data_IF_044659288779
#
_entry.id   IF_044659288779
#
_cell.length_a   1.000
_cell.length_b   1.000
_cell.length_c   1.000
_cell.angle_alpha   90.00
_cell.angle_beta   90.00
_cell.angle_gamma   90.00
#
_symmetry.space_group_name_H-M   'P 1'
#
loop_
_entity.id
_entity.type
_entity.pdbx_description
1 polymer ?
#
# COMPACT_ATOMS: atom_id res chain seq x y z
N UNK A 1 -8.73 25.22 -1.49
CA UNK A 1 -8.02 24.29 -1.08
C UNK A 1 -8.15 23.21 -0.29
N UNK A 2 -7.31 22.11 -0.80
CA UNK A 2 -7.49 20.54 -0.01
C UNK A 2 -6.59 20.53 1.20
N UNK A 3 -6.75 20.30 2.40
CA UNK A 3 -5.86 20.33 3.38
C UNK A 3 -5.33 18.48 3.72
N UNK A 4 -4.16 17.79 3.32
CA UNK A 4 -4.75 16.86 3.37
C UNK A 4 -3.07 15.97 4.09
N UNK A 5 -3.05 15.15 5.02
CA UNK A 5 -2.34 14.33 6.11
C UNK A 5 -1.41 13.70 5.19
N UNK A 6 -0.08 13.94 4.82
CA UNK A 6 0.74 12.96 3.93
C UNK A 6 1.75 12.00 5.63
N UNK A 7 1.39 11.06 5.57
CA UNK A 7 1.92 10.20 6.47
C UNK A 7 3.21 9.36 5.42
N UNK A 8 4.48 9.60 6.42
CA UNK A 8 5.35 8.71 5.68
C UNK A 8 6.32 7.77 7.09
N UNK A 9 7.56 7.13 6.45
CA UNK A 9 7.88 6.05 7.03
C UNK A 9 8.30 4.40 6.73
N UNK A 10 9.31 4.29 7.23
CA UNK A 10 9.58 2.51 6.78
C UNK A 10 9.65 1.93 5.33
N UNK A 11 9.99 2.89 4.68
CA UNK A 11 10.76 2.61 3.28
C UNK A 11 12.02 3.46 3.20
N UNK A 12 12.86 3.10 2.50
CA UNK A 12 14.04 4.22 1.97
C UNK A 12 13.11 4.79 0.59
N UNK A 13 12.95 6.40 0.14
CA UNK A 13 12.40 6.97 -0.64
C UNK A 13 13.38 8.23 -1.05
N UNK A 14 13.41 8.39 -2.51
CA UNK A 14 13.69 9.88 -2.46
C UNK A 14 13.02 11.25 -2.31
N UNK A 15 13.15 11.39 -1.07
CA UNK A 15 11.97 12.43 -0.65
C UNK A 15 12.13 14.13 -0.85
N UNK A 16 12.63 14.32 -1.50
CA UNK A 16 12.71 15.57 -2.55
C UNK A 16 11.59 15.55 -3.58
N UNK A 17 12.11 14.75 -4.37
CA UNK A 17 10.99 14.26 -5.70
C UNK A 17 9.58 13.75 -5.38
N UNK A 18 9.50 13.13 -3.93
CA UNK A 18 7.99 13.14 -3.04
C UNK A 18 7.44 14.16 -3.12
N UNK A 19 8.10 15.02 -2.22
CA UNK A 19 7.31 16.04 -1.97
C UNK A 19 6.90 17.14 -2.89
N UNK A 20 7.81 17.19 -4.14
CA UNK A 20 7.84 17.69 -5.26
C UNK A 20 6.49 17.66 -5.53
N UNK A 21 5.60 16.44 -5.78
CA UNK A 21 4.27 15.98 -6.10
C UNK A 21 3.62 16.84 -5.87
N UNK A 22 3.24 17.37 -4.56
CA UNK A 22 2.36 17.63 -3.54
C UNK A 22 2.32 18.86 -3.60
N UNK A 23 3.59 19.52 -3.79
CA UNK A 23 4.17 20.88 -3.62
C UNK A 23 3.69 21.16 -5.43
N UNK A 24 3.62 20.80 -6.47
CA UNK A 24 3.53 21.30 -7.71
C UNK A 24 1.68 21.50 -7.78
N UNK A 25 0.89 20.79 -6.98
CA UNK A 25 -0.42 20.65 -6.73
C UNK A 25 -1.42 21.76 -5.93
N UNK A 26 -1.70 23.07 -6.95
CA UNK A 26 -1.70 23.99 -6.57
C UNK A 26 -3.31 24.11 -5.75
N UNK A 27 -3.79 23.04 -5.60
CA UNK A 27 -5.15 23.18 -4.46
C UNK A 27 -5.26 22.28 -3.69
N UNK A 28 -3.77 22.30 -3.60
CA UNK A 28 -3.25 20.97 -2.32
C UNK A 28 -2.41 21.96 -1.44
N UNK A 29 -2.67 21.30 -0.21
CA UNK A 29 -2.08 21.92 1.14
C UNK A 29 -1.38 20.49 1.94
N UNK A 30 -0.51 20.47 2.40
CA UNK A 30 -0.22 19.22 3.03
C UNK A 30 0.72 19.34 4.58
N UNK A 31 0.35 18.53 5.59
CA UNK A 31 0.71 18.72 6.31
C UNK A 31 1.48 17.03 6.58
N UNK A 32 2.50 17.31 6.48
CA UNK A 32 4.04 16.22 6.60
C UNK A 32 4.32 15.60 7.85
N UNK A 33 3.77 13.89 8.43
CA UNK A 33 3.95 13.57 9.58
C UNK A 33 4.71 12.17 9.28
N UNK A 34 5.44 11.66 10.06
CA UNK A 34 6.29 10.13 9.90
C UNK A 34 5.54 9.15 11.44
N UNK A 35 5.53 7.96 10.35
CA UNK A 35 5.61 6.95 11.91
C UNK A 35 6.28 7.21 12.52
N UNK A 36 6.14 6.71 14.26
CA UNK A 36 4.98 6.69 15.30
C UNK A 36 4.20 8.13 15.20
N UNK A 37 4.45 9.20 15.38
CA UNK A 37 3.98 10.36 15.51
C UNK A 37 2.61 10.93 15.17
N UNK A 38 2.83 10.61 13.74
CA UNK A 38 1.35 10.56 12.69
C UNK A 38 -0.15 9.55 13.51
N UNK A 39 0.52 8.84 14.45
CA UNK A 39 -0.95 8.12 14.88
C UNK A 39 -1.48 9.57 15.90
N UNK A 40 -1.19 9.94 16.69
CA UNK A 40 -1.78 10.73 17.16
C UNK A 40 -2.29 12.41 16.24
N UNK A 41 -2.47 11.95 15.20
CA UNK A 41 -3.11 12.51 14.02
C UNK A 41 -4.60 12.22 13.78
N UNK A 42 -4.90 10.46 14.13
CA UNK A 42 -5.68 9.32 13.85
C UNK A 42 -6.73 9.95 14.50
N UNK A 43 -7.83 10.77 14.45
CA UNK A 43 -8.76 10.62 15.53
C UNK A 43 -10.11 11.83 14.91
N UNK A 44 -11.00 10.97 15.19
CA UNK A 44 -12.44 12.02 14.85
C UNK A 44 -11.95 13.99 14.81
N UNK A 45 -11.19 13.82 16.10
CA UNK A 45 -11.22 15.72 16.24
C UNK A 45 -10.42 16.45 15.40
N UNK A 46 -8.45 15.32 15.54
CA UNK A 46 -8.01 16.19 14.60
C UNK A 46 -8.33 15.75 13.12
N UNK A 47 -8.99 14.79 12.50
CA UNK A 47 -9.26 14.37 11.47
C UNK A 47 -10.56 15.55 10.93
N UNK A 48 -10.75 16.41 11.40
CA UNK A 48 -11.50 17.50 10.90
C UNK A 48 -10.68 18.41 10.39
N UNK A 49 -9.26 18.62 10.58
CA UNK A 49 -8.30 19.43 9.94
C UNK A 49 -7.89 18.96 8.45
N UNK A 50 -8.20 17.65 8.25
CA UNK A 50 -7.93 17.00 6.43
C UNK A 50 -9.09 16.73 5.76
N UNK A 51 -8.74 16.94 4.52
CA UNK A 51 -10.02 16.29 3.81
C UNK A 51 -9.77 14.83 3.05
N UNK A 52 -8.41 14.42 3.23
CA UNK A 52 -7.99 13.24 3.30
C UNK A 52 -6.65 12.66 3.97
N UNK A 53 -6.55 11.17 4.28
CA UNK A 53 -5.19 11.07 4.60
C UNK A 53 -4.19 10.25 3.35
N UNK A 54 -3.00 10.58 3.07
CA UNK A 54 -2.46 10.10 2.18
C UNK A 54 -0.97 9.13 2.78
N UNK A 55 -1.00 8.00 2.63
CA UNK A 55 -0.19 7.31 3.43
C UNK A 55 0.85 6.67 2.41
N UNK A 56 1.74 7.29 2.40
CA UNK A 56 3.35 6.77 1.83
C UNK A 56 4.10 5.76 2.96
N UNK A 57 3.41 5.29 3.90
CA UNK A 57 4.04 4.74 5.24
C UNK A 57 3.93 3.14 4.91
N UNK A 58 5.42 2.03 5.91
CA UNK A 58 5.49 0.84 6.24
C UNK A 58 5.58 0.66 7.41
N UNK A 59 4.46 0.59 8.64
CA UNK A 59 4.57 0.67 9.40
C UNK A 59 4.10 -1.05 10.12
N UNK A 60 4.58 -0.84 11.35
CA UNK A 60 4.08 -2.39 12.12
C UNK A 60 4.86 -3.67 11.78
N UNK A 61 6.65 -2.96 11.36
CA UNK A 61 7.08 -4.08 10.77
C UNK A 61 8.84 -3.29 11.53
N UNK A 62 9.29 -4.53 12.19
CA UNK A 62 10.95 -4.18 13.12
C UNK A 62 11.70 -5.21 12.38
N UNK A 63 12.43 -4.83 11.30
CA UNK A 63 13.77 -5.77 10.83
C UNK A 63 14.85 -5.96 11.89
N UNK A 64 14.61 -7.11 11.89
CA UNK A 64 16.34 -7.98 12.46
C UNK A 64 17.06 -8.21 12.15
N UNK A 65 18.50 -8.36 12.08
CA UNK A 65 19.71 -8.55 11.61
C UNK A 65 20.00 -9.93 11.53
N UNK A 66 19.46 -10.56 12.72
CA UNK A 66 19.92 -12.38 12.76
C UNK A 66 18.49 -13.17 12.61
N UNK A 67 17.31 -12.25 12.74
CA UNK A 67 16.14 -13.15 12.46
C UNK A 67 15.23 -12.58 11.50
N UNK A 68 14.31 -13.09 11.55
CA UNK A 68 12.64 -12.92 10.87
C UNK A 68 12.28 -11.54 11.80
N UNK A 69 11.39 -10.66 11.29
CA UNK A 69 11.19 -9.51 11.63
C UNK A 69 10.15 -9.83 12.52
N UNK A 70 10.19 -8.93 13.67
CA UNK A 70 8.55 -8.60 14.32
C UNK A 70 7.93 -8.05 13.67
N UNK A 71 6.41 -8.85 13.25
CA UNK A 71 5.18 -8.07 13.68
C UNK A 71 4.59 -7.34 14.32
N UNK A 72 4.34 -6.05 14.43
CA UNK A 72 3.63 -5.48 15.66
C UNK A 72 2.22 -4.94 15.55
N UNK A 73 1.47 -5.55 16.25
CA UNK A 73 -0.22 -4.88 16.48
C UNK A 73 -0.20 -3.24 16.51
N UNK A 74 -0.86 -2.61 15.84
CA UNK A 74 -0.92 -1.25 15.76
C UNK A 74 -1.69 -0.64 17.42
N UNK A 75 -0.73 0.00 18.05
CA UNK A 75 -1.76 0.44 19.17
C UNK A 75 -3.28 0.61 19.57
N UNK A 76 -3.60 -0.11 20.58
CA UNK A 76 -5.40 -0.38 20.29
C UNK A 76 -5.70 1.14 19.74
N UNK A 77 -5.78 2.44 20.66
CA UNK A 77 -6.01 3.34 19.85
C UNK A 77 -6.35 4.01 19.02
N UNK A 78 -5.12 3.77 18.42
CA UNK A 78 -4.63 3.86 17.00
C UNK A 78 -5.92 3.28 16.01
N UNK A 79 -6.07 2.00 16.04
CA UNK A 79 -6.80 1.37 15.57
C UNK A 79 -7.93 1.54 15.49
N UNK A 80 -8.26 1.90 16.85
CA UNK A 80 -9.44 2.35 17.12
C UNK A 80 -10.26 3.40 16.29
N UNK A 81 -9.51 4.49 16.32
CA UNK A 81 -9.41 5.82 15.77
C UNK A 81 -9.94 5.83 14.06
N UNK A 82 -8.52 4.87 13.53
CA UNK A 82 -8.58 4.62 12.43
C UNK A 82 -9.59 3.80 11.49
N UNK A 83 -10.62 3.15 12.32
CA UNK A 83 -12.07 2.58 12.37
C UNK A 83 -12.65 3.52 12.19
N UNK A 84 -12.81 4.16 12.72
CA UNK A 84 -13.86 5.34 13.35
C UNK A 84 -13.96 6.42 11.99
N UNK A 85 -12.59 6.48 11.82
CA UNK A 85 -12.03 7.49 10.90
C UNK A 85 -13.05 6.94 8.97
N UNK A 86 -13.17 5.88 9.44
CA UNK A 86 -13.56 5.05 7.86
C UNK A 86 -15.13 5.08 8.48
N UNK A 87 -15.48 4.69 9.11
CA UNK A 87 -17.15 5.13 9.42
C UNK A 87 -17.41 6.46 9.08
N UNK A 88 -16.88 7.37 9.52
CA UNK A 88 -17.66 8.43 9.20
C UNK A 88 -16.83 9.26 8.17
N UNK A 89 -16.15 8.54 7.04
CA UNK A 89 -16.14 8.93 5.97
C UNK A 89 -15.44 9.66 5.27
N UNK A 90 -13.28 9.74 6.05
CA UNK A 90 -12.90 10.36 5.72
C UNK A 90 -12.14 9.50 4.38
N UNK A 91 -11.68 10.15 3.56
CA UNK A 91 -10.63 9.52 2.29
C UNK A 91 -9.44 9.24 2.77
N UNK A 92 -8.83 8.10 1.99
CA UNK A 92 -7.52 7.49 2.40
C UNK A 92 -6.73 7.14 0.60
N UNK A 93 -5.89 7.60 0.61
CA UNK A 93 -5.13 7.02 -0.44
C UNK A 93 -4.24 6.10 0.10
N UNK A 94 -3.74 5.17 -0.14
CA UNK A 94 -2.15 4.57 -0.05
C UNK A 94 -1.36 4.32 -1.73
N UNK A 95 -0.55 4.65 -1.29
CA UNK A 95 0.60 4.67 -2.56
C UNK A 95 1.24 3.23 -2.07
N UNK A 96 1.68 2.75 -2.81
CA UNK A 96 2.34 1.75 -3.19
C UNK A 96 3.03 0.89 -1.87
N UNK A 97 4.19 0.87 -1.39
CA UNK A 97 4.30 -0.09 -0.21
C UNK A 97 3.41 0.36 1.41
N UNK A 98 2.56 1.21 1.01
CA UNK A 98 1.47 1.00 1.95
C UNK A 98 0.71 -0.01 1.80
N UNK A 99 0.43 -1.03 1.52
CA UNK A 99 0.52 -2.26 1.06
C UNK A 99 0.67 -3.42 2.12
N UNK A 100 1.77 -3.08 2.48
CA UNK A 100 2.81 -4.30 3.09
C UNK A 100 2.41 -3.32 4.65
N UNK A 101 2.27 -2.08 5.15
CA UNK A 101 2.09 -1.64 6.54
C UNK A 101 1.47 -2.93 7.17
N UNK A 102 1.58 -2.89 8.31
CA UNK A 102 0.89 -3.45 9.69
C UNK A 102 0.73 -4.87 9.58
N UNK A 103 1.46 -6.06 9.16
CA UNK A 103 1.41 -7.33 8.76
C UNK A 103 0.58 -8.08 9.80
N UNK A 104 0.48 -7.71 11.03
CA UNK A 104 -0.25 -8.28 12.39
C UNK A 104 -1.79 -7.71 12.20
N UNK A 105 -2.23 -6.74 11.86
CA UNK A 105 -3.72 -6.17 11.42
C UNK A 105 -4.41 -7.02 10.40
N UNK A 106 -5.03 -7.75 10.23
CA UNK A 106 -5.80 -8.42 9.08
C UNK A 106 -6.63 -7.25 8.88
N UNK A 107 -7.33 -6.66 9.93
CA UNK A 107 -8.31 -5.11 9.13
C UNK A 107 -7.82 -4.41 8.41
N UNK A 108 -6.43 -4.05 8.46
CA UNK A 108 -5.72 -3.08 7.53
C UNK A 108 -6.12 -4.02 6.10
N UNK A 109 -5.70 -4.84 6.11
CA UNK A 109 -5.80 -5.59 4.41
C UNK A 109 -7.12 -5.30 3.88
N UNK A 110 -8.62 -5.34 4.84
CA UNK A 110 -9.88 -5.53 4.73
C UNK A 110 -9.67 -4.02 4.28
N UNK A 111 -9.34 -3.41 5.10
CA UNK A 111 -9.32 -1.51 4.95
C UNK A 111 -9.12 -1.57 3.30
N UNK A 112 -7.58 -1.84 2.73
CA UNK A 112 -7.04 -1.59 1.48
C UNK A 112 -7.69 -2.62 0.51
N UNK A 113 -7.92 -3.69 0.73
CA UNK A 113 -8.81 -4.55 -0.56
C UNK A 113 -7.42 -5.49 -1.11
N UNK A 114 -6.25 -5.83 -0.26
CA UNK A 114 -5.64 -6.52 -0.87
C UNK A 114 -4.17 -6.49 0.60
N UNK A 115 -3.13 -7.55 0.83
CA UNK A 115 -1.92 -7.57 1.26
C UNK A 115 -0.89 -7.88 0.88
N UNK A 116 0.66 -7.14 1.05
CA UNK A 116 1.61 -7.73 1.29
C UNK A 116 2.01 -8.58 1.93
N UNK A 117 2.14 -10.18 2.02
CA UNK A 117 2.82 -10.96 2.75
C UNK A 117 4.00 -11.30 3.11
N UNK A 118 5.02 -10.73 4.25
CA UNK A 118 6.25 -11.14 4.03
C UNK A 118 6.68 -12.38 4.06
N UNK A 119 5.79 -13.13 5.08
CA UNK A 119 6.25 -15.15 4.93
C UNK A 119 4.53 -15.41 4.72
N UNK A 120 4.56 -16.59 4.17
CA UNK A 120 3.43 -17.76 4.12
C UNK A 120 2.60 -17.59 5.42
N UNK A 121 1.30 -17.12 5.16
CA UNK A 121 0.43 -17.09 6.39
C UNK A 121 -1.45 -17.27 6.41
N UNK A 122 -2.02 -16.57 6.74
CA UNK A 122 -3.39 -17.08 6.58
C UNK A 122 -3.96 -15.45 6.11
N UNK A 123 -4.99 -15.45 5.56
CA UNK A 123 -5.59 -14.70 4.55
C UNK A 123 -6.91 -14.87 4.25
N UNK A 124 -8.30 -14.27 5.63
CA UNK A 124 -9.57 -14.55 4.79
C UNK A 124 -9.89 -16.13 5.07
N UNK A 125 -9.33 -16.35 5.89
CA UNK A 125 -9.49 -18.07 6.57
C UNK A 125 -8.06 -18.93 5.54
N UNK A 126 -7.68 -18.44 4.71
CA UNK A 126 -7.12 -19.12 3.48
C UNK A 126 -5.66 -18.91 3.43
N UNK A 127 -5.09 -20.11 3.51
CA UNK A 127 -3.48 -20.15 3.57
C UNK A 127 -3.05 -19.79 2.00
N UNK A 128 -2.37 -18.74 2.07
CA UNK A 128 -1.52 -17.80 1.34
C UNK A 128 -0.24 -17.62 1.43
N UNK A 129 1.16 -17.55 -0.07
CA UNK A 129 2.18 -17.54 0.00
C UNK A 129 2.89 -16.43 0.08
N UNK A 130 4.03 -16.38 0.61
CA UNK A 130 4.44 -15.21 0.95
C UNK A 130 4.54 -14.38 -0.55
N UNK A 131 4.51 -12.83 -0.78
CA UNK A 131 4.81 -12.32 -1.73
C UNK A 131 5.88 -11.93 -2.26
N UNK A 132 5.40 -11.52 -3.87
CA UNK A 132 6.84 -11.03 -4.50
C UNK A 132 7.31 -9.73 -4.55
N UNK A 133 8.35 -9.49 -4.68
CA UNK A 133 8.88 -7.82 -5.27
C UNK A 133 9.81 -7.81 -6.65
N UNK A 134 10.02 -7.24 -7.23
CA UNK A 134 10.96 -6.91 -8.49
C UNK A 134 11.02 -5.28 -8.62
N UNK A 135 12.14 -4.99 -8.76
CA UNK A 135 13.04 -3.69 -8.57
C UNK A 135 13.10 -3.20 -9.97
N UNK A 136 12.84 -2.09 -10.21
CA UNK A 136 13.24 -1.55 -11.58
C UNK A 136 12.55 -2.35 -12.90
N UNK A 137 11.44 -2.20 -12.75
CA UNK A 137 10.90 -2.95 -14.24
C UNK A 137 9.99 -1.83 -14.80
N UNK A 138 10.35 -1.98 -16.00
CA UNK A 138 9.87 -0.78 -17.46
C UNK A 138 8.66 -1.82 -17.75
N UNK A 139 7.15 -1.16 -17.96
CA UNK A 139 6.19 -2.00 -17.96
C UNK A 139 5.13 -1.08 -18.40
N UNK A 140 4.16 -0.96 -19.33
CA UNK A 140 3.48 -0.40 -19.77
C UNK A 140 2.10 -0.38 -18.41
N UNK A 141 1.28 0.81 -18.27
CA UNK A 141 0.26 0.87 -17.32
C UNK A 141 -1.02 1.21 -17.89
N UNK A 142 -2.05 0.35 -17.80
CA UNK A 142 -3.15 0.31 -18.69
C UNK A 142 -4.49 1.13 -17.72
N UNK A 143 -5.19 2.22 -17.48
CA UNK A 143 -6.22 2.56 -17.54
C UNK A 143 -7.66 1.77 -17.44
N UNK A 144 -7.81 1.60 -17.25
CA UNK A 144 -9.22 0.24 -17.62
C UNK A 144 -10.49 0.75 -16.95
N UNK A 145 -10.49 1.78 -16.10
CA UNK A 145 -12.07 2.17 -15.59
C UNK A 145 -11.92 3.88 -16.63
N UNK A 146 -13.16 4.33 -16.47
CA UNK A 146 -13.33 6.23 -16.02
C UNK A 146 -13.52 6.03 -14.84
N UNK A 147 -13.10 7.27 -14.17
CA UNK A 147 -13.01 7.49 -12.49
C UNK A 147 -12.11 8.85 -12.70
N UNK A 148 -12.74 9.48 -11.27
CA UNK A 148 -12.32 10.90 -11.28
C UNK A 148 -10.59 11.02 -10.98
N UNK A 149 -10.00 9.28 -10.46
CA UNK A 149 -8.48 9.51 -9.93
C UNK A 149 -8.02 9.19 -11.45
N UNK A 150 -8.73 8.95 -12.62
CA UNK A 150 -7.81 8.70 -13.81
C UNK A 150 -8.26 9.41 -14.87
N UNK A 151 -8.96 10.83 -14.01
CA UNK A 151 -9.38 11.52 -15.51
C UNK A 151 -8.58 12.40 -16.42
N UNK A 152 -7.48 12.44 -15.59
CA UNK A 152 -6.66 13.06 -16.55
C UNK A 152 -5.17 12.62 -16.63
N UNK A 153 -5.53 11.28 -16.42
CA UNK A 153 -4.19 9.72 -16.47
C UNK A 153 -3.94 9.47 -18.07
N UNK A 154 -3.10 9.50 -18.90
CA UNK A 154 -3.11 8.72 -20.18
C UNK A 154 -3.67 7.58 -20.39
N UNK A 155 -4.61 7.08 -21.64
CA UNK A 155 -5.07 5.48 -21.30
C UNK A 155 -3.63 4.81 -21.27
N UNK A 156 -2.58 4.92 -21.37
CA UNK A 156 -1.89 4.04 -21.71
C UNK A 156 -0.61 4.83 -21.16
N UNK A 157 0.57 4.26 -20.57
CA UNK A 157 2.06 5.35 -20.37
C UNK A 157 3.01 3.92 -19.66
N UNK A 158 3.99 4.58 -20.31
CA UNK A 158 5.41 3.61 -19.80
C UNK A 158 5.91 4.11 -18.24
N UNK A 159 6.21 3.45 -17.44
CA UNK A 159 6.92 3.54 -15.97
C UNK A 159 7.99 2.40 -15.43
N UNK A 160 8.68 3.04 -14.78
CA UNK A 160 9.63 2.35 -14.62
C UNK A 160 10.30 2.35 -12.88
N UNK A 161 9.25 1.11 -12.47
CA UNK A 161 9.18 1.32 -11.30
C UNK A 161 9.30 -0.17 -10.53
N UNK A 162 9.25 0.23 -9.28
CA UNK A 162 8.88 -1.47 -8.38
C UNK A 162 7.51 -1.86 -8.78
N UNK A 163 7.69 -3.10 -8.55
CA UNK A 163 6.03 -4.28 -8.81
C UNK A 163 6.14 -5.48 -7.96
N UNK A 164 5.18 -5.31 -7.07
CA UNK A 164 4.51 -6.41 -5.52
C UNK A 164 3.66 -7.47 -6.03
N UNK A 165 4.08 -8.42 -6.80
CA UNK A 165 3.11 -10.36 -6.48
C UNK A 165 2.75 -10.08 -5.43
N UNK A 166 1.75 -9.88 -4.97
CA UNK A 166 0.60 -10.28 -3.35
C UNK A 166 -0.61 -10.04 -3.66
N UNK A 167 -1.27 -10.25 -2.91
CA UNK A 167 -2.84 -10.56 -2.87
C UNK A 167 -3.50 -9.37 -2.79
N UNK A 168 -4.32 -9.18 -4.16
CA UNK A 168 -5.49 -8.27 -3.88
C UNK A 168 -7.09 -9.16 -3.48
N UNK A 169 -7.79 -8.41 -3.37
CA UNK A 169 -9.35 -8.91 -3.23
C UNK A 169 -10.32 -8.71 -4.16
N UNK A 170 -9.90 -8.82 -5.42
CA UNK A 170 -10.29 -8.32 -6.90
C UNK A 170 -11.94 -8.31 -6.83
N UNK A 171 -12.52 -8.94 -6.18
CA UNK A 171 -13.71 -8.99 -6.12
C UNK A 171 -14.61 -7.95 -5.56
N UNK A 172 -13.88 -7.24 -4.39
CA UNK A 172 -13.91 -6.24 -3.76
C UNK A 172 -13.94 -5.02 -3.81
N UNK A 173 -12.98 -4.98 -5.04
CA UNK A 173 -12.67 -3.68 -5.66
C UNK A 173 -12.79 -3.06 -7.40
N UNK A 174 -12.99 -2.05 -7.39
CA UNK A 174 -12.91 -1.40 -8.65
C UNK A 174 -11.73 -1.30 -9.28
N UNK A 175 -11.58 -1.91 -9.80
CA UNK A 175 -9.88 -1.63 -10.75
C UNK A 175 -9.81 -0.49 -11.73
N UNK A 176 -8.90 0.39 -11.50
CA UNK A 176 -7.99 1.55 -12.23
C UNK A 176 -6.85 1.25 -12.94
N UNK A 177 -6.10 0.84 -12.85
CA UNK A 177 -4.73 0.41 -13.42
C UNK A 177 -4.22 -0.70 -13.37
N UNK A 178 -4.00 -1.33 -14.54
CA UNK A 178 -3.46 -2.61 -14.79
C UNK A 178 -1.87 -2.65 -15.69
N UNK A 179 -1.04 -3.07 -15.19
CA UNK A 179 0.67 -3.47 -15.83
C UNK A 179 -0.01 -4.68 -17.03
N UNK A 180 0.96 -4.33 -18.33
CA UNK A 180 1.08 -5.85 -18.79
C UNK A 180 2.54 -6.47 -18.28
N UNK A 181 2.97 -6.29 -17.72
CA UNK A 181 3.63 -7.69 -16.62
C UNK A 181 3.27 -8.68 -16.76
N UNK A 182 4.32 -9.39 -16.27
CA UNK A 182 3.95 -10.90 -16.31
C UNK A 182 3.98 -11.50 -14.89
N UNK A 183 2.55 -11.76 -14.09
CA UNK A 183 3.03 -11.68 -12.71
C UNK A 183 2.91 -12.93 -12.19
N UNK A 184 3.84 -13.37 -12.19
CA UNK A 184 4.33 -15.01 -12.07
C UNK A 184 5.63 -15.36 -11.26
N UNK A 185 5.88 -16.07 -10.50
CA UNK A 185 6.79 -16.45 -9.74
C UNK A 185 8.30 -16.62 -10.26
N UNK A 186 8.44 -16.35 -11.11
CA UNK A 186 9.52 -16.52 -12.57
C UNK A 186 10.31 -15.02 -12.23
N UNK A 187 8.95 -14.26 -12.53
CA UNK A 187 9.51 -12.74 -12.39
C UNK A 187 9.95 -12.19 -11.15
N UNK A 188 9.46 -12.59 -10.27
CA UNK A 188 9.57 -11.89 -9.10
C UNK A 188 10.67 -12.84 -7.82
N UNK A 189 11.00 -12.03 -6.82
CA UNK A 189 11.93 -12.55 -5.73
C UNK A 189 10.86 -12.58 -4.57
N UNK A 190 11.11 -13.90 -3.84
CA UNK A 190 10.75 -13.99 -2.32
C UNK A 190 10.67 -12.79 -1.30
N UNK A 191 9.61 -12.75 -0.80
CA UNK A 191 9.51 -11.64 0.67
C UNK A 191 10.21 -12.52 1.57
N UNK A 192 9.98 -13.51 1.64
CA UNK A 192 10.18 -14.14 2.88
C UNK A 192 11.64 -14.61 2.93
N UNK A 193 12.48 -14.75 1.36
CA UNK A 193 14.05 -15.23 1.44
C UNK A 193 14.47 -14.01 1.80
N UNK A 194 14.11 -12.71 1.16
CA UNK A 194 14.51 -11.53 1.55
C UNK A 194 14.85 -10.94 2.90
N UNK A 195 13.65 -11.23 3.52
CA UNK A 195 13.67 -10.50 5.20
C UNK A 195 13.70 -11.43 6.38
N UNK A 196 13.55 -12.88 5.83
CA UNK A 196 13.62 -13.78 7.16
C UNK A 196 15.28 -14.67 6.60
N UNK A 197 15.41 -14.84 5.44
CA UNK A 197 16.76 -15.61 5.19
C UNK A 197 18.01 -14.56 4.57
N UNK A 198 17.63 -13.37 4.09
CA UNK A 198 18.70 -12.45 4.30
C UNK A 198 19.00 -12.94 2.64
N UNK A 199 18.66 -12.99 1.92
CA UNK A 199 18.61 -13.74 0.17
C UNK A 199 18.06 -12.36 -0.48
N UNK A 200 18.71 -11.40 -0.60
CA UNK A 200 17.60 -10.31 -1.42
C UNK A 200 17.81 -10.76 -2.57
N UNK A 201 16.52 -10.39 -3.76
CA UNK A 201 16.90 -11.09 -5.08
C UNK A 201 16.89 -12.50 -5.85
N UNK A 202 16.28 -12.97 -4.45
CA UNK A 202 16.41 -15.22 -4.89
C UNK A 202 14.78 -15.79 -4.79
N UNK A 203 14.49 -16.07 -5.17
CA UNK A 203 13.69 -17.19 -6.14
C UNK A 203 13.78 -18.93 -6.16
N UNK A 204 14.86 -19.28 -5.32
CA UNK A 204 15.17 -20.46 -5.41
C UNK A 204 14.20 -21.40 -5.07
N UNK A 205 13.84 -22.31 -5.38
CA UNK A 205 12.51 -22.88 -4.99
C UNK A 205 11.09 -22.24 -4.47
N UNK A 206 10.77 -21.32 -3.98
CA UNK A 206 10.02 -20.55 -4.31
C UNK A 206 8.63 -20.93 -4.86
N UNK A 207 7.68 -20.90 -4.34
CA UNK A 207 6.55 -21.28 -5.00
C UNK A 207 5.36 -20.24 -4.66
N UNK A 208 4.71 -19.98 -6.24
CA UNK A 208 3.73 -18.38 -5.90
C UNK A 208 2.79 -19.56 -6.99
N UNK A 209 1.60 -18.58 -6.57
CA UNK A 209 0.58 -19.05 -7.84
C UNK A 209 0.71 -17.46 -9.16
N UNK A 210 0.68 -17.76 -10.04
CA UNK A 210 0.03 -16.32 -10.89
C UNK A 210 -1.06 -15.61 -9.89
N UNK A 211 -0.28 -14.50 -10.25
CA UNK A 211 -1.11 -13.37 -9.26
C UNK A 211 -1.41 -12.13 -10.29
N UNK A 212 -2.34 -10.97 -9.64
CA UNK A 212 -2.85 -10.23 -10.47
C UNK A 212 -1.95 -9.26 -10.85
N UNK A 213 -2.49 -8.48 -12.32
CA UNK A 213 -1.41 -7.64 -12.43
C UNK A 213 -2.23 -6.57 -12.14
N UNK A 214 -3.13 -6.21 -11.17
CA UNK A 214 -3.87 -5.29 -10.93
C UNK A 214 -2.55 -4.38 -9.83
N UNK A 215 -2.75 -2.87 -10.37
CA UNK A 215 -1.50 -1.95 -9.79
C UNK A 215 -2.21 -0.47 -9.07
N UNK A 216 -3.54 -0.51 -9.66
CA UNK A 216 -4.41 0.25 -8.86
C UNK A 216 -5.75 0.57 -8.91
N UNK A 217 -6.26 0.95 -7.82
CA UNK A 217 -7.68 0.20 -7.50
C UNK A 217 -8.38 1.26 -6.54
N UNK A 218 -10.05 1.73 -6.55
CA UNK A 218 -11.02 2.26 -5.52
C UNK A 218 -11.88 1.19 -5.54
N UNK A 219 -12.24 1.56 -3.73
CA UNK A 219 -13.40 0.48 -3.34
C UNK A 219 -13.76 2.19 -1.66
N UNK A 220 -15.23 1.26 -1.75
CA UNK A 220 -15.86 1.60 -0.77
C UNK A 220 -15.97 0.89 0.65
N UNK A 221 -15.17 1.52 2.10
CA UNK A 221 -15.45 0.48 2.89
C UNK A 221 -16.04 1.67 4.59
N UNK A 222 -18.08 0.78 4.84
CA UNK A 222 -17.95 2.17 5.45
C UNK A 222 -18.51 2.97 4.84
N UNK A 223 -18.09 4.31 5.30
CA UNK A 223 -18.11 5.43 4.58
C UNK A 223 -17.23 6.56 3.84
N UNK A 224 -15.79 5.66 4.04
CA UNK A 224 -15.52 6.02 3.39
C UNK A 224 -14.70 5.48 1.95
N UNK A 225 -14.32 6.53 1.01
CA UNK A 225 -13.59 6.21 -0.11
C UNK A 225 -11.82 5.83 0.10
N UNK A 226 -11.52 4.39 -0.42
CA UNK A 226 -10.32 4.38 -0.58
C UNK A 226 -9.63 4.38 -1.72
N UNK A 227 -8.43 4.48 -1.77
CA UNK A 227 -7.90 4.62 -3.55
C UNK A 227 -6.34 3.84 -3.57
N UNK A 228 -6.30 2.98 -3.91
CA UNK A 228 -4.68 2.34 -3.68
C UNK A 228 -3.75 2.59 -5.22
N UNK A 229 -2.89 3.04 -5.44
CA UNK A 229 -1.90 3.10 -6.33
C UNK A 229 -0.10 2.89 -6.42
#
# INVERSE_FOLDING_TARGET
MRNILLVTKGHPYERQPFYQIFDDMPDVDYTLVEQPAAQALFSIEEGRAYDAYVLYDMPGIRFRPDRAPDFLEPPARYRQNFEALIEAGHGFVFLHHAIAGWPAWEGYAEILGGRFLYMPGSLRGLPRQDSGYRHRVTHNVQVVADHPVTADVPRSFSITDELYLFEVFEDDVQPLLRSDYVFTQDNFYSATKAVVEQKLFNNDGWRHDPGTNLMGWTRTIGKSRIVYL
#
